data_IF_519430552654
#
_entry.id   IF_519430552654
#
_cell.length_a   1.000
_cell.length_b   1.000
_cell.length_c   1.000
_cell.angle_alpha   90.00
_cell.angle_beta   90.00
_cell.angle_gamma   90.00
#
_symmetry.space_group_name_H-M   'P 1'
#
loop_
_entity.id
_entity.type
_entity.pdbx_description
1 polymer ?
#
# COMPACT_ATOMS: atom_id res chain seq x y z
N UNK A 1 7.62 121.79 -5.03
CA UNK A 1 7.32 120.60 -3.88
C UNK A 1 7.44 119.44 -4.87
N UNK A 2 8.44 118.67 -4.81
CA UNK A 2 9.10 117.74 -6.07
C UNK A 2 8.52 116.30 -5.54
N UNK A 3 7.86 115.34 -6.27
CA UNK A 3 7.25 114.05 -5.48
C UNK A 3 8.65 113.36 -5.95
N UNK A 4 9.45 112.57 -5.47
CA UNK A 4 10.50 111.75 -6.16
C UNK A 4 9.91 109.97 -5.95
N UNK A 5 9.18 109.78 -7.21
CA UNK A 5 8.65 108.29 -7.51
C UNK A 5 10.10 107.62 -7.46
N UNK A 6 10.55 106.38 -6.47
CA UNK A 6 11.76 105.67 -6.55
C UNK A 6 11.52 104.39 -7.54
N UNK A 7 11.51 104.69 -8.46
CA UNK A 7 10.88 103.19 -9.16
C UNK A 7 12.26 101.59 -8.35
N UNK A 8 11.60 101.21 -8.09
CA UNK A 8 12.82 100.04 -7.13
C UNK A 8 12.70 98.84 -8.30
N UNK A 9 13.75 98.69 -9.26
CA UNK A 9 13.74 97.39 -10.24
C UNK A 9 14.22 96.29 -9.31
N UNK A 10 13.47 95.61 -9.45
CA UNK A 10 13.71 93.65 -8.77
C UNK A 10 15.03 93.36 -9.99
N UNK A 11 16.08 93.07 -9.56
CA UNK A 11 16.64 92.61 -10.66
C UNK A 11 17.22 90.99 -11.05
N UNK A 12 16.43 90.41 -9.96
CA UNK A 12 16.34 88.85 -10.64
C UNK A 12 15.16 88.06 -10.05
N UNK A 13 14.33 87.82 -10.43
CA UNK A 13 13.44 86.37 -10.19
C UNK A 13 14.13 85.39 -9.02
N UNK A 14 13.66 85.38 -7.96
CA UNK A 14 14.19 84.22 -7.08
C UNK A 14 13.84 82.75 -7.05
N UNK A 15 14.89 81.82 -7.80
CA UNK A 15 15.03 80.86 -8.46
C UNK A 15 15.01 79.76 -6.99
N UNK A 16 13.24 79.99 -6.91
CA UNK A 16 12.50 78.88 -5.68
C UNK A 16 13.15 77.33 -5.60
N UNK A 17 14.00 77.00 -5.30
CA UNK A 17 14.92 75.93 -5.37
C UNK A 17 14.57 74.97 -4.17
N UNK A 18 13.09 74.44 -3.85
CA UNK A 18 12.51 73.66 -3.38
C UNK A 18 13.55 72.50 -2.77
N UNK A 19 14.46 72.86 -1.79
CA UNK A 19 15.51 71.65 -1.39
C UNK A 19 14.32 70.85 0.22
N UNK A 20 13.89 70.00 -0.12
CA UNK A 20 13.01 69.75 0.39
C UNK A 20 13.23 68.87 1.64
N UNK A 21 14.56 69.15 1.78
CA UNK A 21 15.87 68.34 2.33
C UNK A 21 16.25 66.58 2.43
N UNK A 22 14.66 66.37 1.58
CA UNK A 22 14.65 64.33 1.52
C UNK A 22 15.02 63.99 0.61
N UNK A 23 15.98 63.32 0.41
CA UNK A 23 16.44 62.44 -0.49
C UNK A 23 15.27 61.13 -1.13
N UNK A 24 14.84 62.12 -2.23
CA UNK A 24 14.14 61.50 -2.81
C UNK A 24 14.26 60.09 -3.50
N UNK A 25 15.74 60.25 -4.39
CA UNK A 25 16.15 58.55 -4.68
C UNK A 25 16.37 57.70 -3.65
N UNK A 26 16.81 58.01 -2.29
CA UNK A 26 16.67 56.85 -1.26
C UNK A 26 15.15 56.62 -1.35
N UNK A 27 14.08 57.29 -1.13
CA UNK A 27 13.07 56.69 -0.37
C UNK A 27 12.15 56.21 -2.11
N UNK A 28 12.51 56.57 -2.97
CA UNK A 28 12.13 55.66 -4.32
C UNK A 28 12.87 54.50 -4.47
N UNK A 29 14.07 54.57 -4.55
CA UNK A 29 14.89 53.08 -4.26
C UNK A 29 14.40 52.18 -3.11
N UNK A 30 13.73 52.69 -1.76
CA UNK A 30 13.45 51.72 -0.80
C UNK A 30 12.08 51.36 -1.38
N UNK A 31 11.32 52.18 -1.99
CA UNK A 31 10.04 51.31 -2.40
C UNK A 31 9.68 50.46 -3.62
N UNK A 32 10.94 50.51 -4.48
CA UNK A 32 10.90 49.76 -5.73
C UNK A 32 11.67 48.68 -4.98
N UNK A 33 12.67 48.15 -4.09
CA UNK A 33 12.95 47.32 -3.17
C UNK A 33 11.98 46.60 -2.51
N UNK A 34 10.79 47.32 -1.68
CA UNK A 34 9.96 46.85 -1.35
C UNK A 34 9.09 46.32 -1.74
N UNK A 35 8.57 47.13 -3.39
CA UNK A 35 8.11 46.27 -4.31
C UNK A 35 8.58 44.71 -4.88
N UNK A 36 9.75 44.91 -5.35
CA UNK A 36 10.31 43.47 -5.78
C UNK A 36 9.82 42.46 -4.46
N UNK A 37 10.35 42.75 -3.11
CA UNK A 37 10.22 42.15 -1.95
C UNK A 37 9.04 41.35 -2.35
N UNK A 38 7.83 42.43 -2.25
CA UNK A 38 6.40 41.67 -2.24
C UNK A 38 6.36 40.90 -3.37
N UNK A 39 6.52 41.28 -4.32
CA UNK A 39 6.40 40.26 -6.12
C UNK A 39 6.99 39.32 -6.06
N UNK A 40 8.47 38.75 -5.33
CA UNK A 40 9.22 37.82 -5.47
C UNK A 40 8.16 36.86 -4.49
N UNK A 41 7.88 37.09 -3.17
CA UNK A 41 6.92 36.27 -1.94
C UNK A 41 6.09 35.96 -2.73
N UNK A 42 5.28 36.79 -3.47
CA UNK A 42 4.20 36.47 -4.26
C UNK A 42 4.34 35.31 -4.72
N UNK A 43 5.67 35.34 -5.92
CA UNK A 43 6.12 34.71 -7.17
C UNK A 43 5.93 33.19 -6.11
N UNK A 44 6.65 32.71 -5.17
CA UNK A 44 7.40 32.24 -4.52
C UNK A 44 6.11 31.14 -3.42
N UNK A 45 5.13 32.19 -2.99
CA UNK A 45 3.92 31.71 -2.43
C UNK A 45 3.10 30.29 -3.56
N UNK A 46 2.47 31.40 -4.77
CA UNK A 46 2.20 30.45 -5.81
C UNK A 46 3.08 28.93 -6.25
N UNK A 47 4.47 29.85 -6.34
CA UNK A 47 5.17 28.58 -6.79
C UNK A 47 4.93 27.46 -5.92
N UNK A 48 5.26 27.29 -4.44
CA UNK A 48 4.97 26.37 -3.58
C UNK A 48 3.29 25.56 -3.53
N UNK A 49 2.49 26.31 -3.98
CA UNK A 49 1.29 26.03 -3.94
C UNK A 49 1.00 24.78 -5.02
N UNK A 50 1.65 25.07 -6.03
CA UNK A 50 2.32 24.46 -7.87
C UNK A 50 2.47 23.20 -6.80
N UNK A 51 3.89 23.68 -6.72
CA UNK A 51 4.79 22.07 -5.76
C UNK A 51 4.24 21.38 -5.28
N UNK A 52 3.68 21.79 -4.21
CA UNK A 52 2.76 20.82 -3.03
C UNK A 52 1.48 20.39 -3.61
N UNK A 53 0.55 21.16 -4.87
CA UNK A 53 -0.32 19.80 -5.40
C UNK A 53 0.60 19.12 -6.04
N UNK A 54 1.42 19.16 -6.81
CA UNK A 54 2.09 18.38 -7.75
C UNK A 54 2.21 17.31 -6.98
N UNK A 55 3.06 17.22 -5.59
CA UNK A 55 3.95 16.43 -4.77
C UNK A 55 2.79 15.42 -4.21
N UNK A 56 1.54 16.26 -3.63
CA UNK A 56 0.35 15.35 -3.02
C UNK A 56 -0.35 14.25 -4.61
N UNK A 57 -0.11 14.80 -5.54
CA UNK A 57 -0.71 13.95 -6.77
C UNK A 57 -0.03 12.59 -7.01
N UNK A 58 1.55 12.90 -6.65
CA UNK A 58 2.76 12.03 -7.12
C UNK A 58 2.35 11.18 -6.12
N UNK A 59 2.82 11.75 -4.40
CA UNK A 59 3.04 10.91 -3.39
C UNK A 59 1.43 9.47 -3.31
N UNK A 60 0.23 10.80 -4.12
CA UNK A 60 -0.89 9.61 -3.70
C UNK A 60 -1.00 8.70 -4.76
N UNK A 61 -0.55 8.80 -5.89
CA UNK A 61 0.24 7.79 -7.12
C UNK A 61 0.61 6.91 -6.13
N UNK A 62 2.22 6.97 -6.09
CA UNK A 62 2.98 6.26 -4.86
C UNK A 62 2.75 5.39 -4.19
N UNK A 63 1.96 6.00 -3.32
CA UNK A 63 1.10 5.61 -2.35
C UNK A 63 0.11 4.23 -2.83
N UNK A 64 -0.72 4.36 -3.53
CA UNK A 64 -1.84 3.31 -4.13
C UNK A 64 -0.97 1.98 -5.10
N UNK A 65 0.13 2.80 -5.59
CA UNK A 65 0.90 1.81 -6.26
C UNK A 65 1.97 0.64 -5.44
N UNK A 66 2.29 1.50 -3.68
CA UNK A 66 2.95 0.78 -2.73
C UNK A 66 1.91 -0.14 -2.34
N UNK A 67 0.72 0.33 -1.65
CA UNK A 67 -0.52 -0.23 -1.45
C UNK A 67 -0.81 -1.64 -1.90
N UNK A 68 -1.12 -1.71 -3.31
CA UNK A 68 -1.62 -2.25 -3.99
C UNK A 68 -0.07 -3.79 -4.01
N UNK A 69 1.11 -3.50 -4.46
CA UNK A 69 2.26 -4.24 -4.36
C UNK A 69 2.73 -5.03 -3.10
N UNK A 70 1.77 -4.29 -2.28
CA UNK A 70 1.95 -5.32 -0.74
C UNK A 70 0.77 -5.95 -0.80
N UNK A 71 0.12 -5.82 -1.52
CA UNK A 71 -1.11 -6.85 -1.52
C UNK A 71 -1.16 -7.94 -2.23
N UNK A 72 -0.43 -7.46 -3.43
CA UNK A 72 0.20 -8.70 -4.17
C UNK A 72 1.22 -9.67 -3.72
N UNK A 73 1.65 -9.17 -2.60
CA UNK A 73 3.10 -9.83 -2.42
C UNK A 73 1.96 -11.11 -1.06
N UNK A 74 1.05 -10.32 -0.34
CA UNK A 74 0.57 -10.91 0.56
C UNK A 74 -0.18 -11.69 0.34
N UNK A 75 -0.86 -12.32 -1.00
CA UNK A 75 -1.55 -12.74 -1.49
C UNK A 75 -1.02 -14.07 -2.14
N UNK A 76 -0.05 -13.88 -2.71
CA UNK A 76 1.01 -14.50 -3.07
C UNK A 76 1.43 -15.42 -2.09
N UNK A 77 2.17 -15.37 -1.00
CA UNK A 77 2.84 -15.71 0.44
C UNK A 77 1.50 -16.58 1.02
N UNK A 78 0.68 -15.85 1.61
CA UNK A 78 -1.01 -16.76 1.61
C UNK A 78 -1.17 -17.96 0.79
N UNK A 79 -1.36 -17.69 -0.33
CA UNK A 79 -1.83 -18.86 -1.38
C UNK A 79 -0.46 -20.07 -1.01
N UNK A 80 0.91 -19.28 -1.02
CA UNK A 80 2.44 -20.43 -0.79
C UNK A 80 1.82 -20.91 0.22
N UNK A 81 1.96 -20.81 1.55
CA UNK A 81 1.85 -21.05 2.85
C UNK A 81 0.69 -21.77 2.63
N UNK A 82 -1.04 -21.40 2.27
CA UNK A 82 -2.34 -22.42 2.35
C UNK A 82 -1.88 -23.74 1.23
N UNK A 83 -1.08 -24.02 0.46
CA UNK A 83 -0.46 -24.79 -0.36
C UNK A 83 -0.08 -26.02 0.52
N UNK A 84 0.99 -25.05 1.10
CA UNK A 84 2.37 -26.31 2.26
C UNK A 84 0.82 -26.68 3.23
N UNK A 85 0.26 -26.27 3.89
CA UNK A 85 -0.49 -26.51 4.63
C UNK A 85 -1.34 -27.37 4.55
N UNK A 86 -2.10 -27.50 3.00
CA UNK A 86 -2.77 -28.57 2.78
C UNK A 86 -2.02 -29.82 2.68
N UNK A 87 -0.52 -29.51 1.97
CA UNK A 87 0.35 -30.98 1.93
C UNK A 87 0.62 -31.47 3.26
N UNK A 88 0.67 -30.33 4.09
CA UNK A 88 0.96 -31.33 5.53
C UNK A 88 -0.17 -31.91 5.99
N UNK A 89 -1.84 -31.50 5.87
CA UNK A 89 -2.47 -32.31 6.50
C UNK A 89 -2.79 -33.19 5.61
N UNK A 90 -2.29 -33.55 4.31
CA UNK A 90 -2.39 -34.67 3.46
C UNK A 90 -1.56 -35.88 3.71
N UNK A 91 -0.13 -35.22 4.43
CA UNK A 91 0.85 -35.79 4.68
C UNK A 91 0.43 -36.76 6.06
N UNK A 92 -0.23 -36.10 7.03
CA UNK A 92 -0.45 -36.39 7.85
C UNK A 92 -1.77 -37.93 8.13
N UNK A 93 -2.32 -37.39 7.23
CA UNK A 93 -3.36 -38.64 6.61
C UNK A 93 -2.63 -39.96 6.18
N UNK A 94 -1.90 -39.38 5.08
CA UNK A 94 -0.96 -40.77 4.64
C UNK A 94 0.04 -41.08 5.53
N UNK A 95 0.30 -40.66 6.91
CA UNK A 95 0.84 -41.23 7.69
C UNK A 95 0.72 -42.34 8.52
N UNK A 96 -1.41 -41.80 8.81
CA UNK A 96 -2.22 -42.14 9.58
C UNK A 96 -2.22 -43.58 8.68
N UNK A 97 -2.77 -43.53 7.97
CA UNK A 97 -2.85 -44.45 6.83
C UNK A 97 -1.95 -46.06 6.57
N UNK A 98 -0.83 -45.25 6.88
CA UNK A 98 0.58 -46.31 6.45
C UNK A 98 0.47 -47.33 7.64
N UNK A 99 0.11 -45.92 8.80
CA UNK A 99 0.86 -46.87 9.96
C UNK A 99 -0.71 -47.71 10.57
N UNK A 100 -1.84 -47.50 10.24
CA UNK A 100 -3.12 -48.49 10.25
C UNK A 100 -2.94 -49.36 10.84
N UNK A 101 -2.39 -50.58 10.52
CA UNK A 101 -1.94 -51.77 10.66
C UNK A 101 -1.35 -52.32 11.60
N UNK A 102 -0.33 -51.41 12.02
CA UNK A 102 0.52 -51.52 13.40
C UNK A 102 0.04 -50.39 14.40
N UNK A 103 -1.41 -49.61 14.49
CA UNK A 103 -1.74 -49.32 15.27
C UNK A 103 -2.51 -49.92 15.70
N UNK A 104 -3.36 -50.94 14.58
CA UNK A 104 -4.72 -51.97 15.41
C UNK A 104 -3.65 -52.82 15.99
N UNK A 105 -2.98 -53.50 15.79
CA UNK A 105 -1.76 -54.91 16.50
C UNK A 105 -1.41 -54.11 17.63
N UNK A 106 -0.92 -52.57 18.15
CA UNK A 106 -0.60 -51.99 19.28
C UNK A 106 -1.62 -51.65 20.22
N UNK A 107 -2.93 -52.00 19.77
CA UNK A 107 -4.10 -51.63 20.57
C UNK A 107 -4.39 -52.85 21.30
N UNK A 108 -3.82 -54.10 20.76
CA UNK A 108 -4.01 -55.20 21.08
C UNK A 108 -2.76 -55.77 22.40
N UNK A 109 -2.08 -55.00 22.28
CA UNK A 109 -0.31 -55.17 23.10
C UNK A 109 -0.47 -54.53 23.87
N UNK A 110 -0.61 -53.14 23.53
CA UNK A 110 -0.36 -51.91 24.87
C UNK A 110 -1.44 -50.56 24.37
N UNK A 111 -2.42 -51.05 24.98
CA UNK A 111 -3.50 -50.13 25.00
C UNK A 111 -3.31 -48.44 25.22
N UNK A 112 -2.83 -48.45 26.22
CA UNK A 112 -2.24 -47.03 26.53
C UNK A 112 -0.87 -46.46 25.37
N UNK A 113 -0.34 -47.30 25.00
CA UNK A 113 0.94 -46.57 23.60
C UNK A 113 -0.22 -46.23 22.51
N UNK A 114 -1.08 -47.27 22.51
CA UNK A 114 -1.93 -46.92 21.39
C UNK A 114 -2.50 -45.51 21.07
N UNK A 115 -3.27 -45.36 22.77
CA UNK A 115 -3.95 -44.61 23.31
C UNK A 115 -2.96 -43.05 22.82
N UNK A 116 -1.65 -42.99 23.43
CA UNK A 116 -0.76 -41.95 23.23
C UNK A 116 -0.53 -41.50 21.98
N UNK A 117 -0.64 -42.36 21.28
CA UNK A 117 -0.20 -42.49 19.61
C UNK A 117 -1.26 -41.31 18.98
N UNK A 118 -2.52 -42.27 18.67
CA UNK A 118 -3.64 -41.33 18.44
C UNK A 118 -3.96 -40.62 18.90
N UNK A 119 -3.64 -39.73 20.44
CA UNK A 119 -4.07 -38.59 20.77
C UNK A 119 -2.66 -37.98 20.31
N UNK A 120 -1.87 -37.92 20.46
CA UNK A 120 -0.83 -37.04 19.73
C UNK A 120 -0.79 -37.04 17.78
N UNK A 121 -1.44 -37.75 17.00
CA UNK A 121 -1.66 -37.62 16.03
C UNK A 121 -3.20 -36.92 15.77
N UNK A 122 -3.71 -37.12 16.65
CA UNK A 122 -5.41 -36.30 16.86
C UNK A 122 -4.76 -34.84 16.87
N UNK A 123 -4.28 -34.26 17.78
CA UNK A 123 -3.42 -32.84 17.98
C UNK A 123 -2.48 -32.47 16.82
N UNK A 124 -1.53 -32.97 15.89
CA UNK A 124 -1.17 -32.75 14.72
C UNK A 124 -1.97 -32.71 14.32
N UNK A 125 -2.88 -32.95 13.99
CA UNK A 125 -4.28 -33.01 12.64
C UNK A 125 -5.33 -31.91 12.78
N UNK A 126 -5.77 -31.56 13.96
CA UNK A 126 -6.44 -30.51 14.56
C UNK A 126 -5.74 -29.23 13.94
N UNK A 127 -4.32 -28.94 14.57
CA UNK A 127 -3.32 -27.59 14.52
C UNK A 127 -3.40 -27.54 13.08
N UNK A 128 -3.02 -28.92 12.41
CA UNK A 128 -2.92 -28.55 10.85
C UNK A 128 -3.78 -28.04 9.85
N UNK A 129 -4.94 -28.60 9.99
CA UNK A 129 -6.47 -27.88 10.04
C UNK A 129 -6.94 -26.33 10.11
N UNK A 130 -6.65 -26.57 11.61
CA UNK A 130 -6.97 -25.42 11.65
C UNK A 130 -6.11 -23.90 11.65
N UNK A 131 -4.63 -24.14 11.12
CA UNK A 131 -3.62 -23.70 9.69
C UNK A 131 -4.38 -23.74 8.34
N UNK A 132 -4.61 -24.51 7.91
CA UNK A 132 -5.32 -24.56 6.65
C UNK A 132 -6.29 -23.56 6.46
N UNK A 133 -7.82 -23.66 7.54
CA UNK A 133 -8.49 -22.51 7.56
C UNK A 133 -8.63 -21.39 7.91
N UNK A 134 -7.08 -21.54 8.60
CA UNK A 134 -6.98 -19.73 9.05
C UNK A 134 -6.11 -19.21 7.83
N UNK A 135 -5.91 -19.85 7.07
CA UNK A 135 -5.08 -19.20 5.40
C UNK A 135 -6.39 -18.93 4.36
N UNK A 136 -7.05 -19.96 4.77
CA UNK A 136 -8.24 -20.02 3.76
C UNK A 136 -9.24 -18.59 3.92
N UNK A 137 -9.42 -18.77 5.12
CA UNK A 137 -9.67 -17.43 5.10
C UNK A 137 -9.25 -15.90 5.62
N UNK A 138 -7.80 -16.19 4.98
CA UNK A 138 -7.30 -15.04 5.00
C UNK A 138 -7.20 -14.64 3.67
N UNK A 139 -6.90 -15.53 2.80
CA UNK A 139 -7.28 -15.62 0.91
C UNK A 139 -8.74 -15.06 0.83
N UNK A 140 -9.64 -15.49 1.40
CA UNK A 140 -11.31 -15.00 1.33
C UNK A 140 -10.95 -13.36 1.67
N UNK A 141 -10.34 -13.28 2.52
CA UNK A 141 -10.45 -11.85 3.33
C UNK A 141 -9.59 -10.66 2.16
N UNK A 142 -8.46 -11.18 1.86
CA UNK A 142 -7.57 -10.64 0.35
C UNK A 142 -8.41 -10.68 -0.61
N UNK A 143 -9.39 -11.36 -0.96
CA UNK A 143 -9.84 -10.84 -2.46
C UNK A 143 -11.22 -10.42 -2.17
N UNK A 144 -11.62 -10.12 -3.30
CA UNK A 144 -12.80 -8.59 -3.91
C UNK A 144 -14.05 -10.12 -4.34
N UNK A 145 -14.84 -10.45 -3.41
CA UNK A 145 -16.00 -11.57 -3.76
C UNK A 145 -17.03 -11.16 -5.17
N UNK A 146 -16.70 -9.83 -5.47
CA UNK A 146 -17.93 -9.38 -6.64
C UNK A 146 -16.98 -9.81 -8.17
N UNK A 147 -15.59 -10.33 -7.89
CA UNK A 147 -14.62 -11.02 -9.26
C UNK A 147 -14.82 -12.03 -9.37
N UNK A 148 -15.14 -12.61 -11.17
CA UNK A 148 -15.02 -13.78 -11.42
C UNK A 148 -13.78 -14.67 -10.77
N UNK A 149 -12.95 -14.33 -11.37
CA UNK A 149 -11.60 -14.30 -10.95
C UNK A 149 -11.13 -14.92 -9.34
N UNK A 150 -11.69 -13.92 -8.36
CA UNK A 150 -11.84 -14.71 -6.99
C UNK A 150 -12.79 -15.50 -6.52
N UNK A 151 -13.66 -15.69 -6.87
CA UNK A 151 -15.09 -16.68 -7.14
C UNK A 151 -14.28 -17.84 -7.12
N UNK A 152 -13.61 -18.02 -8.62
CA UNK A 152 -12.57 -19.06 -8.99
C UNK A 152 -11.96 -19.49 -8.35
N UNK A 153 -10.77 -18.63 -7.92
CA UNK A 153 -9.65 -19.31 -7.09
C UNK A 153 -10.68 -19.74 -5.75
N UNK A 154 -10.93 -19.30 -4.99
CA UNK A 154 -12.13 -19.60 -3.90
C UNK A 154 -12.57 -20.99 -4.03
N UNK A 155 -13.07 -21.20 -5.45
CA UNK A 155 -13.41 -22.56 -5.48
C UNK A 155 -12.32 -23.86 -5.40
N UNK A 156 -11.41 -23.21 -6.17
CA UNK A 156 -10.51 -24.32 -6.19
C UNK A 156 -9.41 -24.37 -4.00
N UNK A 157 -9.57 -23.44 -3.88
CA UNK A 157 -9.13 -23.44 -2.38
C UNK A 157 -9.97 -24.14 -1.45
N UNK A 158 -11.25 -24.13 -1.83
CA UNK A 158 -12.27 -24.90 -1.06
C UNK A 158 -12.24 -26.21 -1.66
N UNK A 159 -11.82 -26.66 -2.72
CA UNK A 159 -11.61 -27.86 -3.26
C UNK A 159 -10.25 -28.19 -2.73
N UNK A 160 -9.45 -27.69 -2.77
CA UNK A 160 -8.02 -28.34 -1.68
C UNK A 160 -8.73 -28.56 -0.26
N UNK A 161 -9.15 -27.76 0.31
CA UNK A 161 -9.24 -27.99 1.97
C UNK A 161 -10.32 -29.52 2.02
N UNK A 162 -11.20 -29.37 0.82
CA UNK A 162 -12.27 -30.54 1.50
C UNK A 162 -11.36 -32.09 0.97
N UNK A 163 -10.57 -32.41 -0.75
CA UNK A 163 -9.51 -32.67 -0.75
C UNK A 163 -8.49 -33.54 0.33
N UNK A 164 -7.78 -32.37 0.76
CA UNK A 164 -6.30 -32.84 1.47
C UNK A 164 -6.79 -33.33 3.01
N UNK A 165 -8.24 -33.28 3.55
CA UNK A 165 -8.52 -34.20 4.40
C UNK A 165 -9.00 -35.54 4.29
N UNK A 166 -9.13 -35.87 2.77
CA UNK A 166 -9.79 -37.06 2.06
C UNK A 166 -8.09 -38.23 2.43
N UNK A 167 -8.80 -39.62 3.06
CA UNK A 167 -7.89 -41.30 3.41
C UNK A 167 -7.05 -41.45 1.50
N UNK A 168 -6.30 -41.48 1.21
CA UNK A 168 -6.14 -42.15 -0.32
C UNK A 168 -5.83 -41.00 -1.40
N UNK A 169 -6.73 -39.46 -0.88
CA UNK A 169 -6.80 -38.73 -2.33
C UNK A 169 -5.09 -37.84 -2.20
N UNK A 170 -5.23 -36.78 -3.14
CA UNK A 170 -4.00 -36.30 -3.43
C UNK A 170 -4.43 -34.64 -3.52
N UNK A 171 -3.74 -33.59 -2.73
CA UNK A 171 -4.01 -32.84 -2.78
C UNK A 171 -3.02 -31.52 -3.63
N UNK A 172 -2.58 -32.60 -4.55
CA UNK A 172 -1.22 -31.80 -5.66
C UNK A 172 -2.02 -31.33 -6.42
N UNK A 173 -2.69 -31.65 -7.15
CA UNK A 173 -3.37 -31.00 -8.62
C UNK A 173 -4.27 -30.31 -8.24
N UNK A 174 -5.11 -30.47 -7.35
CA UNK A 174 -5.82 -29.35 -6.78
C UNK A 174 -5.18 -28.11 -6.28
N UNK A 175 -4.02 -28.33 -6.20
CA UNK A 175 -3.30 -27.44 -5.53
C UNK A 175 -2.45 -26.52 -6.86
N UNK A 176 -2.01 -27.25 -7.64
CA UNK A 176 -1.83 -26.37 -8.84
C UNK A 176 -2.91 -25.52 -9.48
N UNK A 177 -3.89 -26.00 -9.45
CA UNK A 177 -4.81 -24.72 -9.72
C UNK A 177 -5.19 -23.54 -9.13
N UNK A 178 -4.65 -23.62 -7.60
CA UNK A 178 -4.94 -22.68 -6.61
C UNK A 178 -3.74 -21.92 -6.93
N UNK A 179 -2.52 -22.14 -7.81
CA UNK A 179 -1.21 -21.59 -8.32
C UNK A 179 -1.62 -20.84 -9.54
N UNK A 180 -2.33 -22.02 -10.24
CA UNK A 180 -2.87 -21.12 -12.08
C UNK A 180 -3.94 -19.80 -11.86
N UNK A 181 -4.79 -19.89 -10.66
CA UNK A 181 -5.80 -19.02 -10.31
C UNK A 181 -5.16 -17.81 -10.15
N UNK A 182 -4.74 -18.13 -8.64
CA UNK A 182 -3.44 -16.92 -8.07
C UNK A 182 -2.90 -16.17 -9.10
N UNK A 183 -2.28 -16.81 -9.81
CA UNK A 183 -1.17 -16.04 -11.38
C UNK A 183 -2.51 -15.29 -12.20
N UNK A 184 -2.94 -15.67 -12.25
CA UNK A 184 -4.14 -14.52 -12.83
C UNK A 184 -4.22 -13.51 -12.60
N UNK A 185 -4.80 -13.69 -11.08
CA UNK A 185 -5.26 -12.40 -10.34
C UNK A 185 -3.45 -11.50 -10.26
N UNK A 186 -2.95 -12.07 -9.83
CA UNK A 186 -1.95 -11.29 -9.36
C UNK A 186 -1.16 -10.67 -11.15
N UNK A 187 -1.39 -11.11 -12.03
CA UNK A 187 -1.30 -10.71 -13.11
C UNK A 187 -1.78 -9.18 -13.39
N UNK A 188 -3.29 -9.42 -13.32
CA UNK A 188 -4.38 -8.88 -13.90
C UNK A 188 -3.79 -7.23 -12.68
N UNK A 189 -3.35 -7.74 -11.37
CA UNK A 189 -3.21 -6.40 -10.62
C UNK A 189 -1.77 -6.06 -10.54
N UNK A 190 -1.14 -6.57 -11.08
CA UNK A 190 0.22 -6.07 -11.61
C UNK A 190 0.13 -5.19 -12.85
N UNK A 191 -0.71 -5.05 -13.68
CA UNK A 191 -0.84 -4.55 -14.82
C UNK A 191 -1.29 -3.31 -14.55
N UNK A 192 -2.86 -3.36 -13.49
CA UNK A 192 -3.08 -2.45 -12.62
C UNK A 192 -2.49 -1.06 -12.07
N UNK A 193 -1.04 -2.04 -11.15
CA UNK A 193 -0.32 -1.61 -10.81
C UNK A 193 0.77 -0.78 -11.12
N UNK A 194 1.03 -0.68 -12.57
CA UNK A 194 1.53 -0.54 -13.71
C UNK A 194 1.47 0.40 -14.45
N UNK A 195 0.02 0.47 -14.52
CA UNK A 195 -1.09 1.15 -15.39
C UNK A 195 -1.28 2.70 -14.23
N UNK A 196 -1.15 2.46 -13.17
CA UNK A 196 -1.39 3.59 -12.28
C UNK A 196 -3.15 3.43 -11.95
N UNK A 197 -3.35 3.15 -12.45
CA UNK A 197 -5.21 2.65 -12.08
C UNK A 197 -5.28 1.69 -10.39
#
# INVERSE_FOLDING_TARGET
MAIENSIVTIHRIPEITISSGMDWISVASFLITAVIVVVSARATIKGHEKTVSSQQETAFKHFLKSSRQGWINELRDTCSCFIAAALNVQRLNNVREGQSTHLTKLFSIDPAEHAKAISSWTGDHVAAIAELNRLKAKIQLLLNPQELDAENLMVAVNYVSDVCDQVGASARIPCDDVIRLCQVILKIEWDRAKSGE
#
